data_IF_945433475732
#
_entry.id   IF_945433475732
#
_cell.length_a   1.000
_cell.length_b   1.000
_cell.length_c   1.000
_cell.angle_alpha   90.00
_cell.angle_beta   90.00
_cell.angle_gamma   90.00
#
_symmetry.space_group_name_H-M   'P 1'
#
loop_
_entity.id
_entity.type
_entity.pdbx_description
1 polymer ?
#
# COMPACT_ATOMS: atom_id res chain seq x y z
N UNK A 1 11.82 -34.55 -12.03
CA UNK A 1 12.40 -35.56 -10.44
C UNK A 1 11.48 -35.62 -10.04
N UNK A 2 10.37 -35.91 -10.22
CA UNK A 2 8.78 -36.23 -9.76
C UNK A 2 8.58 -37.58 -8.27
N UNK A 3 8.92 -37.01 -7.10
CA UNK A 3 8.23 -38.00 -6.29
C UNK A 3 7.00 -38.80 -6.12
N UNK A 4 6.65 -39.86 -6.13
CA UNK A 4 5.84 -40.63 -6.33
C UNK A 4 4.56 -39.85 -5.14
N UNK A 5 3.70 -39.84 -5.27
CA UNK A 5 2.83 -38.82 -4.15
C UNK A 5 1.91 -39.78 -3.88
N UNK A 6 1.97 -41.10 -3.18
CA UNK A 6 1.65 -41.54 -2.71
C UNK A 6 0.95 -41.67 -1.17
N UNK A 7 1.05 -40.27 -0.42
CA UNK A 7 0.74 -39.91 0.20
C UNK A 7 -0.08 -38.63 0.72
N UNK A 8 -0.42 -37.71 -0.54
CA UNK A 8 -0.93 -36.84 -0.25
C UNK A 8 -2.52 -36.96 -0.56
N UNK A 9 -3.58 -36.42 0.84
CA UNK A 9 -4.72 -36.68 0.96
C UNK A 9 -5.24 -35.05 0.21
N UNK A 10 -5.80 -35.18 -0.98
CA UNK A 10 -6.03 -33.44 -1.34
C UNK A 10 -7.76 -33.99 -1.16
N UNK A 11 -7.72 -32.62 -0.57
CA UNK A 11 -8.73 -31.95 0.77
C UNK A 11 -9.64 -30.55 -0.50
N UNK A 12 -11.11 -30.73 -0.45
CA UNK A 12 -11.55 -29.66 -1.20
C UNK A 12 -11.55 -28.91 0.18
N UNK A 13 -11.66 -27.47 0.36
CA UNK A 13 -12.07 -26.80 1.35
C UNK A 13 -12.50 -25.37 0.41
N UNK A 14 -13.83 -25.25 0.15
CA UNK A 14 -14.48 -24.10 0.27
C UNK A 14 -15.22 -24.42 1.47
N UNK A 15 -14.95 -24.04 2.50
CA UNK A 15 -15.56 -23.26 3.94
C UNK A 15 -16.48 -22.09 3.54
N UNK A 16 -17.61 -22.42 2.76
CA UNK A 16 -18.75 -21.60 2.59
C UNK A 16 -18.91 -21.17 1.10
N UNK A 17 -19.86 -22.41 0.37
CA UNK A 17 -20.56 -22.29 -1.03
C UNK A 17 -19.92 -23.08 -2.03
N UNK A 18 -20.53 -23.76 -2.07
CA UNK A 18 -20.93 -25.06 -3.35
C UNK A 18 -19.54 -24.96 -3.92
N UNK A 19 -18.59 -25.72 -4.11
CA UNK A 19 -17.84 -25.76 -4.70
C UNK A 19 -17.63 -27.86 -4.93
N UNK A 20 -17.99 -28.53 -6.03
CA UNK A 20 -17.80 -29.48 -6.61
C UNK A 20 -16.72 -30.40 -6.21
N UNK A 21 -16.68 -31.22 -5.94
CA UNK A 21 -15.55 -32.52 -5.11
C UNK A 21 -14.39 -32.66 -6.30
N UNK A 22 -13.10 -32.82 -6.22
CA UNK A 22 -12.13 -33.17 -7.21
C UNK A 22 -12.53 -34.39 -8.64
N UNK A 23 -13.46 -35.29 -7.96
CA UNK A 23 -13.58 -36.17 -8.67
C UNK A 23 -14.36 -35.91 -9.72
N UNK A 24 -15.64 -34.47 -9.54
CA UNK A 24 -16.37 -34.13 -10.25
C UNK A 24 -15.66 -33.32 -11.36
N UNK A 25 -14.65 -32.45 -10.46
CA UNK A 25 -14.08 -31.46 -11.53
C UNK A 25 -12.63 -32.27 -12.82
N UNK A 26 -12.38 -33.73 -11.43
CA UNK A 26 -11.82 -34.74 -12.84
C UNK A 26 -12.81 -35.26 -14.14
N UNK A 27 -14.25 -35.28 -13.74
CA UNK A 27 -15.22 -35.96 -14.62
C UNK A 27 -15.46 -34.90 -15.70
N UNK A 28 -15.57 -33.60 -14.82
CA UNK A 28 -15.74 -32.73 -16.41
C UNK A 28 -14.90 -32.79 -17.13
N UNK A 29 -13.91 -32.59 -16.83
CA UNK A 29 -12.73 -32.85 -18.06
C UNK A 29 -12.82 -33.90 -18.87
N UNK A 30 -13.05 -35.26 -18.13
CA UNK A 30 -12.98 -36.58 -18.78
C UNK A 30 -14.27 -36.32 -19.66
N UNK A 31 -15.75 -35.83 -19.49
CA UNK A 31 -17.34 -35.88 -20.03
C UNK A 31 -16.69 -35.11 -21.05
N UNK A 32 -15.49 -34.09 -21.10
CA UNK A 32 -15.38 -33.21 -22.64
C UNK A 32 -15.59 -32.12 -22.34
N UNK A 33 -16.81 -31.79 -21.31
CA UNK A 33 -16.80 -30.13 -21.21
C UNK A 33 -15.44 -29.11 -20.53
N UNK A 34 -14.15 -29.33 -20.74
CA UNK A 34 -12.65 -28.76 -20.00
C UNK A 34 -12.27 -29.78 -21.18
N UNK A 35 -11.37 -28.69 -21.46
CA UNK A 35 -10.08 -28.76 -21.77
C UNK A 35 -9.05 -29.38 -21.06
N UNK A 36 -8.82 -27.57 -20.58
CA UNK A 36 -8.17 -27.24 -19.97
C UNK A 36 -8.78 -26.94 -18.03
N UNK A 37 -8.35 -27.26 -16.91
CA UNK A 37 -9.15 -26.71 -15.85
C UNK A 37 -7.65 -26.36 -14.91
N UNK A 38 -7.67 -25.47 -14.03
CA UNK A 38 -7.13 -25.01 -13.23
C UNK A 38 -7.73 -24.14 -11.76
N UNK A 39 -6.78 -24.62 -10.89
CA UNK A 39 -8.09 -24.64 -9.54
C UNK A 39 -6.62 -24.61 -8.57
N UNK A 40 -6.87 -23.62 -7.51
CA UNK A 40 -6.05 -23.77 -6.32
C UNK A 40 -6.91 -24.34 -4.69
N UNK A 41 -6.18 -25.36 -4.30
CA UNK A 41 -6.56 -26.18 -3.36
C UNK A 41 -5.88 -26.50 -2.23
N UNK A 42 -6.33 -27.14 -1.37
CA UNK A 42 -5.43 -27.43 -0.42
C UNK A 42 -5.13 -28.76 0.05
N UNK A 43 -4.15 -29.28 -0.23
CA UNK A 43 -3.36 -30.22 0.61
C UNK A 43 -3.06 -30.70 1.72
N UNK A 44 -3.19 -31.98 2.20
CA UNK A 44 -2.68 -32.76 3.35
C UNK A 44 -1.36 -33.07 3.13
N UNK A 45 -0.31 -32.87 4.01
CA UNK A 45 0.84 -34.19 3.86
C UNK A 45 0.52 -35.21 5.32
N UNK A 46 1.53 -35.89 4.93
CA UNK A 46 1.07 -37.13 5.84
C UNK A 46 1.34 -36.96 7.26
N UNK A 47 2.18 -35.67 7.18
CA UNK A 47 2.75 -34.95 8.80
C UNK A 47 1.37 -34.64 9.29
N UNK A 48 0.28 -34.23 8.38
CA UNK A 48 -1.01 -33.28 9.05
C UNK A 48 -1.16 -32.11 8.77
N UNK A 49 0.02 -31.42 7.95
CA UNK A 49 0.40 -30.32 7.53
C UNK A 49 -0.53 -29.80 6.33
N UNK A 50 -1.18 -28.67 6.21
CA UNK A 50 -2.15 -28.70 5.17
C UNK A 50 -1.24 -27.50 4.65
N UNK A 51 -2.03 -27.48 3.36
CA UNK A 51 -0.66 -26.67 2.33
C UNK A 51 -1.41 -26.24 1.17
N UNK A 52 -1.25 -25.01 0.58
CA UNK A 52 -1.92 -24.70 -0.82
C UNK A 52 -1.37 -25.45 -1.69
N UNK A 53 -1.95 -25.96 -2.36
CA UNK A 53 -1.72 -26.59 -3.95
C UNK A 53 -2.43 -25.93 -5.45
N UNK A 54 -1.67 -25.76 -6.12
CA UNK A 54 -2.25 -25.29 -7.30
C UNK A 54 -2.36 -26.65 -8.72
N UNK A 55 -3.72 -26.86 -8.95
CA UNK A 55 -3.72 -28.04 -9.58
C UNK A 55 -3.96 -28.10 -11.25
N UNK A 56 -3.44 -27.76 -12.12
CA UNK A 56 -3.56 -28.00 -12.95
C UNK A 56 -4.36 -29.69 -14.12
N UNK A 57 -5.08 -29.04 -14.88
CA UNK A 57 -5.58 -30.56 -15.03
C UNK A 57 -6.18 -30.69 -16.73
N UNK A 58 -4.97 -31.52 -17.70
CA UNK A 58 -5.61 -31.28 -19.19
C UNK A 58 -5.72 -32.67 -20.03
N UNK A 59 -6.42 -32.58 -20.44
CA UNK A 59 -7.25 -33.82 -21.53
C UNK A 59 -6.37 -34.00 -22.51
N UNK A 60 -6.10 -35.52 -22.74
CA UNK A 60 -4.87 -35.12 -23.73
C UNK A 60 -5.55 -36.77 -24.38
N UNK A 61 -5.70 -36.96 -25.70
CA UNK A 61 -6.44 -37.82 -26.46
C UNK A 61 -5.16 -38.70 -27.45
N UNK A 62 -5.02 -39.69 -27.44
CA UNK A 62 -3.94 -40.52 -27.69
C UNK A 62 -4.43 -41.88 -28.23
N UNK A 63 -4.20 -41.68 -29.15
CA UNK A 63 -4.62 -43.51 -30.18
C UNK A 63 -5.95 -44.06 -29.70
N UNK A 64 -7.18 -43.29 -29.02
CA UNK A 64 -8.25 -43.60 -28.89
C UNK A 64 -8.25 -43.41 -27.30
N UNK A 65 -7.24 -44.43 -26.72
CA UNK A 65 -7.46 -43.63 -25.02
C UNK A 65 -7.31 -41.92 -24.50
N UNK A 66 -8.43 -41.54 -23.52
CA UNK A 66 -8.18 -40.56 -23.25
C UNK A 66 -7.69 -40.61 -21.97
N UNK A 67 -6.63 -39.73 -21.88
CA UNK A 67 -5.50 -39.72 -21.02
C UNK A 67 -5.85 -38.11 -20.25
N UNK A 68 -5.69 -37.91 -18.56
CA UNK A 68 -6.24 -36.98 -17.65
C UNK A 68 -5.25 -36.68 -17.54
N UNK A 69 -4.23 -35.42 -17.79
CA UNK A 69 -2.93 -35.11 -17.11
C UNK A 69 -2.96 -33.97 -16.08
N UNK A 70 -2.48 -34.65 -14.53
CA UNK A 70 -2.86 -33.49 -14.04
C UNK A 70 -1.56 -33.64 -13.20
N UNK A 71 -1.74 -31.79 -13.16
CA UNK A 71 0.15 -31.18 -12.35
C UNK A 71 -0.57 -31.06 -11.25
N UNK A 72 -0.11 -30.61 -9.98
CA UNK A 72 -0.10 -30.25 -8.44
C UNK A 72 1.15 -29.27 -8.56
N UNK A 73 1.44 -28.23 -8.03
CA UNK A 73 2.43 -27.70 -7.79
C UNK A 73 2.11 -26.51 -6.26
N UNK A 74 2.92 -27.07 -5.48
CA UNK A 74 3.00 -26.47 -4.24
C UNK A 74 3.15 -25.23 -4.27
N UNK A 75 1.99 -24.21 -3.86
CA UNK A 75 2.21 -22.76 -4.00
C UNK A 75 2.31 -21.72 -2.75
N UNK A 76 2.98 -21.95 -1.85
CA UNK A 76 2.73 -21.94 -0.08
C UNK A 76 3.64 -20.82 -0.30
N UNK A 77 4.98 -21.06 -0.98
CA UNK A 77 6.13 -20.09 -1.14
C UNK A 77 5.60 -18.67 -2.05
N UNK A 78 4.66 -18.81 -3.05
CA UNK A 78 4.12 -18.25 -3.77
C UNK A 78 3.28 -17.33 -2.91
N UNK A 79 2.34 -17.85 -2.34
CA UNK A 79 1.36 -17.23 -1.56
C UNK A 79 2.11 -16.41 0.10
N UNK A 80 2.92 -16.96 0.59
CA UNK A 80 3.47 -16.31 1.38
C UNK A 80 4.75 -15.18 0.86
N UNK A 81 5.20 -15.18 -0.36
CA UNK A 81 5.77 -13.76 -0.50
C UNK A 81 4.61 -13.01 -1.56
N UNK A 82 3.59 -13.44 -1.82
CA UNK A 82 2.81 -11.93 -2.01
C UNK A 82 1.85 -11.43 -0.90
N UNK A 83 2.01 -11.85 0.10
CA UNK A 83 1.44 -11.42 1.79
C UNK A 83 2.50 -10.76 2.00
N UNK A 84 3.81 -11.16 2.37
CA UNK A 84 4.96 -10.49 2.42
C UNK A 84 4.94 -9.10 1.48
N UNK A 85 4.77 -9.10 0.32
CA UNK A 85 4.78 -8.41 -0.38
C UNK A 85 3.86 -6.68 -0.51
N UNK A 86 2.21 -7.59 0.34
CA UNK A 86 1.02 -6.66 0.55
C UNK A 86 1.35 -6.18 1.61
N UNK A 87 1.88 -6.83 2.67
CA UNK A 87 2.33 -6.17 4.00
C UNK A 87 3.56 -4.75 3.72
N UNK A 88 4.07 -4.77 3.21
CA UNK A 88 5.06 -4.31 2.95
C UNK A 88 4.84 -2.71 2.13
N UNK A 89 4.16 -3.30 0.83
CA UNK A 89 3.21 -2.16 0.17
C UNK A 89 2.36 -1.04 1.00
N UNK A 90 1.28 -1.99 1.76
CA UNK A 90 0.37 -1.41 3.01
C UNK A 90 1.40 -0.38 4.00
N UNK A 91 2.72 -0.83 4.51
CA UNK A 91 3.02 0.27 5.18
C UNK A 91 3.77 1.16 4.95
N UNK A 92 3.98 1.01 3.61
CA UNK A 92 4.77 1.86 2.50
C UNK A 92 4.07 3.51 2.29
N UNK A 93 2.73 2.64 2.03
CA UNK A 93 1.43 3.57 1.80
C UNK A 93 1.33 4.63 2.93
N UNK A 94 1.01 3.81 4.43
CA UNK A 94 0.83 4.42 5.55
C UNK A 94 1.90 5.62 5.78
N UNK A 95 3.50 4.97 5.88
CA UNK A 95 4.65 6.19 6.21
C UNK A 95 4.28 7.30 4.94
N UNK A 96 3.96 6.64 3.43
CA UNK A 96 3.79 8.26 2.75
C UNK A 96 3.02 9.25 2.84
N UNK A 97 1.94 9.04 3.23
CA UNK A 97 0.78 9.84 3.80
C UNK A 97 1.23 10.39 5.14
N UNK A 98 2.09 9.77 6.31
CA UNK A 98 2.37 10.37 7.09
C UNK A 98 3.61 11.62 6.97
N UNK A 99 4.41 11.45 5.81
CA UNK A 99 5.23 12.53 5.65
C UNK A 99 4.75 13.64 4.72
N UNK A 100 3.77 13.10 4.26
CA UNK A 100 2.92 14.30 3.38
C UNK A 100 2.52 15.14 4.15
N UNK A 101 1.74 14.92 4.92
CA UNK A 101 0.83 15.30 6.23
C UNK A 101 2.16 16.58 7.21
N UNK A 102 3.52 15.89 7.27
CA UNK A 102 4.29 16.45 8.25
C UNK A 102 5.21 17.41 7.23
N UNK A 103 5.06 17.28 5.87
CA UNK A 103 5.52 18.01 4.75
C UNK A 103 4.83 19.67 4.92
N UNK A 104 3.38 19.43 4.67
CA UNK A 104 2.83 20.26 4.79
C UNK A 104 2.07 20.66 5.70
N UNK A 105 2.68 20.38 7.34
CA UNK A 105 2.07 21.12 8.35
C UNK A 105 3.67 21.78 8.55
N UNK A 106 4.63 21.51 8.17
CA UNK A 106 6.07 22.50 8.11
C UNK A 106 5.99 23.42 7.06
N UNK A 107 5.78 23.33 5.81
CA UNK A 107 5.40 24.55 5.00
C UNK A 107 4.34 25.23 5.21
N UNK A 108 3.29 25.08 6.14
CA UNK A 108 2.04 25.92 7.16
C UNK A 108 2.61 26.93 7.74
N UNK A 109 3.71 25.73 8.88
CA UNK A 109 4.58 27.09 9.86
C UNK A 109 5.44 27.81 9.32
N UNK A 110 6.27 27.62 8.29
CA UNK A 110 7.22 28.47 7.21
C UNK A 110 6.93 29.59 7.25
N UNK A 111 5.47 29.24 6.31
CA UNK A 111 4.67 30.35 5.32
C UNK A 111 3.92 31.04 5.85
N UNK A 112 3.47 30.65 7.27
CA UNK A 112 3.01 31.78 8.42
C UNK A 112 4.07 32.57 9.29
N UNK A 113 5.37 32.04 9.32
CA UNK A 113 6.62 32.62 10.19
C UNK A 113 6.86 33.58 9.15
N UNK A 114 6.87 33.75 7.69
CA UNK A 114 7.07 34.25 7.06
C UNK A 114 6.53 35.62 6.61
N UNK A 115 5.01 35.03 6.98
CA UNK A 115 4.11 36.60 6.77
C UNK A 115 4.21 37.03 7.43
N UNK A 116 4.08 36.50 9.26
CA UNK A 116 4.29 37.52 10.32
C UNK A 116 5.37 38.27 10.43
N UNK A 117 6.50 37.70 10.05
CA UNK A 117 7.77 38.68 10.03
C UNK A 117 7.65 39.68 8.73
N UNK A 118 7.26 39.71 7.83
CA UNK A 118 6.98 40.68 6.65
C UNK A 118 6.22 41.73 7.36
N UNK A 119 4.83 41.06 7.69
CA UNK A 119 3.92 42.35 8.44
C UNK A 119 4.50 42.94 9.57
N UNK A 120 5.15 42.21 10.31
CA UNK A 120 5.74 42.97 11.33
C UNK A 120 6.51 44.00 10.81
N UNK A 121 7.33 43.50 10.26
CA UNK A 121 8.73 44.36 9.83
C UNK A 121 7.45 45.50 9.16
N UNK A 122 6.69 45.58 8.01
CA UNK A 122 6.01 47.09 7.50
C UNK A 122 5.53 48.00 8.70
N UNK A 123 4.61 47.03 9.70
CA UNK A 123 3.79 47.96 10.76
C UNK A 123 4.92 48.24 11.66
N UNK A 124 5.96 47.78 11.77
CA UNK A 124 7.32 48.84 12.54
C UNK A 124 7.71 50.10 11.72
N UNK A 125 8.33 49.69 10.68
CA UNK A 125 8.60 50.56 9.94
C UNK A 125 8.03 51.77 10.00
N UNK A 126 6.71 51.71 10.08
CA UNK A 126 5.97 52.86 9.64
C UNK A 126 5.66 54.06 10.96
N UNK A 127 6.01 53.52 12.53
CA UNK A 127 5.71 54.41 13.30
C UNK A 127 7.16 54.72 13.77
N UNK A 128 7.93 53.75 13.00
CA UNK A 128 9.65 54.96 13.28
C UNK A 128 10.02 55.83 12.56
N UNK A 129 9.64 55.50 11.41
CA UNK A 129 9.72 56.58 10.30
C UNK A 129 9.02 57.70 10.56
N UNK A 130 7.79 58.07 11.65
CA UNK A 130 7.12 59.10 12.06
C UNK A 130 8.24 59.64 13.25
N UNK A 131 8.42 58.54 14.38
CA UNK A 131 9.58 59.06 15.18
C UNK A 131 10.45 60.08 14.77
N UNK A 132 11.09 59.61 13.90
CA UNK A 132 12.44 59.87 12.79
C UNK A 132 12.41 60.73 12.26
N UNK A 133 10.98 61.35 11.98
CA UNK A 133 10.99 62.68 10.82
C UNK A 133 10.53 63.55 12.08
N UNK A 134 9.66 63.31 13.16
CA UNK A 134 9.30 64.00 14.87
C UNK A 134 10.95 64.49 14.74
N UNK A 135 11.47 63.77 15.08
CA UNK A 135 13.04 63.79 15.56
C UNK A 135 13.93 65.08 15.15
N UNK A 136 14.03 64.73 13.18
CA UNK A 136 14.68 65.55 12.79
C UNK A 136 13.96 67.37 13.03
N UNK A 137 12.63 67.14 12.59
CA UNK A 137 11.95 68.53 12.44
C UNK A 137 12.39 69.09 13.96
N UNK A 138 12.53 68.78 15.21
CA UNK A 138 12.95 68.99 16.71
C UNK A 138 14.52 69.79 16.62
N UNK A 139 15.52 68.92 15.42
CA UNK A 139 16.84 69.41 15.90
C UNK A 139 16.93 70.11 14.54
N UNK A 140 16.17 70.58 13.38
CA UNK A 140 16.04 71.43 12.21
C UNK A 140 15.79 72.59 12.71
N UNK A 141 15.00 73.23 13.93
CA UNK A 141 14.07 74.22 14.48
C UNK A 141 14.37 74.54 15.77
N UNK A 142 14.81 76.26 15.66
CA UNK A 142 15.05 76.65 17.32
C UNK A 142 13.65 76.47 17.98
N UNK A 143 13.98 75.40 18.53
CA UNK A 143 12.61 75.02 20.02
C UNK A 143 12.26 76.07 20.55
N UNK A 144 11.00 76.74 20.70
CA UNK A 144 10.23 77.63 21.48
C UNK A 144 10.45 76.91 22.59
N UNK A 145 10.01 78.33 23.82
CA UNK A 145 10.20 78.09 25.29
C UNK A 145 9.44 76.45 25.95
N UNK A 146 8.33 76.74 25.31
CA UNK A 146 7.27 75.65 26.15
C UNK A 146 7.82 74.36 25.27
N UNK A 147 8.52 74.14 23.97
CA UNK A 147 9.06 72.81 24.10
C UNK A 147 10.15 72.57 25.00
N UNK A 148 10.71 73.10 25.43
CA UNK A 148 12.23 72.80 26.37
C UNK A 148 11.32 72.04 27.88
N UNK A 149 10.71 72.39 28.38
CA UNK A 149 9.48 72.16 29.65
C UNK A 149 8.80 71.28 29.78
N UNK A 150 8.57 70.15 28.88
CA UNK A 150 8.00 68.82 28.67
C UNK A 150 9.06 67.62 28.35
#
# INVERSE_FOLDING_TARGET
LGQPLDQVLLFSPDAGQSGSALPDLLLSIREGMDTHLHVELFGQRNDGTIFPLDLSATKVSLHDDVIVTCILRDITVCKQTEQDLQAITQDLAIKNTQLTEAHQQALGAVQAKSRFLATMSHEIRTPMNSILGMATLLLDTTLSTDQREC
#
